data_IF_900275461308
#
_entry.id   IF_900275461308
#
_cell.length_a   1.000
_cell.length_b   1.000
_cell.length_c   1.000
_cell.angle_alpha   90.00
_cell.angle_beta   90.00
_cell.angle_gamma   90.00
#
_symmetry.space_group_name_H-M   'P 1'
#
loop_
_entity.id
_entity.type
_entity.pdbx_description
1 polymer ?
#
# COMPACT_ATOMS: atom_id res chain seq x y z
N UNK A 1 -14.94 8.25 0.18
CA UNK A 1 -14.09 7.81 0.23
C UNK A 1 -13.75 6.14 -0.32
N UNK A 2 -12.60 6.03 -0.09
CA UNK A 2 -12.29 4.66 -0.89
C UNK A 2 -12.23 3.45 0.38
N UNK A 3 -13.27 2.31 0.21
CA UNK A 3 -12.77 1.32 1.30
C UNK A 3 -11.42 0.10 1.24
N UNK A 4 -10.62 0.59 2.07
CA UNK A 4 -9.51 -0.35 2.15
C UNK A 4 -10.19 -1.50 2.97
N UNK A 5 -8.95 -2.47 1.62
CA UNK A 5 -9.04 -4.35 1.87
C UNK A 5 -7.88 -4.30 1.59
N UNK A 6 -7.17 -5.31 3.04
CA UNK A 6 -6.08 -6.11 3.08
C UNK A 6 -5.90 -7.35 3.10
N UNK A 7 -5.20 -7.47 1.64
CA UNK A 7 -4.69 -8.78 1.47
C UNK A 7 -4.31 -10.05 2.28
N UNK A 8 -4.33 -10.71 2.32
CA UNK A 8 -3.49 -12.13 3.74
C UNK A 8 -2.06 -11.36 3.18
N UNK A 9 -1.96 -11.82 2.34
CA UNK A 9 -0.29 -11.40 2.17
C UNK A 9 -0.13 -9.70 2.94
N UNK A 10 -0.49 -8.95 2.65
CA UNK A 10 -0.31 -7.87 3.31
C UNK A 10 -0.36 -8.16 4.63
N UNK A 11 -1.69 -8.48 5.06
CA UNK A 11 -1.64 -9.06 6.63
C UNK A 11 -0.40 -9.27 7.39
N UNK A 12 -0.05 -10.16 6.65
CA UNK A 12 1.01 -10.68 7.06
C UNK A 12 2.76 -10.41 7.40
N UNK A 13 2.75 -9.69 6.07
CA UNK A 13 3.68 -8.24 6.09
C UNK A 13 3.42 -7.17 6.85
N UNK A 14 2.71 -6.54 7.04
CA UNK A 14 2.26 -5.99 8.33
C UNK A 14 2.96 -6.47 10.04
N UNK A 15 2.29 -8.47 10.11
CA UNK A 15 2.66 -8.72 11.26
C UNK A 15 3.76 -8.46 11.75
N UNK A 16 4.68 -8.59 10.56
CA UNK A 16 5.70 -8.94 11.19
C UNK A 16 6.93 -7.82 11.03
N UNK A 17 6.18 -6.50 11.44
CA UNK A 17 6.70 -5.12 11.65
C UNK A 17 7.35 -4.84 12.37
N UNK A 18 8.02 -3.81 12.73
CA UNK A 18 8.27 -3.68 14.80
C UNK A 18 6.72 -2.86 14.39
N UNK A 19 6.95 -2.43 15.90
CA UNK A 19 5.90 -1.49 16.53
C UNK A 19 5.62 -0.25 15.75
N UNK A 20 6.68 0.44 15.63
CA UNK A 20 6.76 1.88 15.41
C UNK A 20 6.45 1.81 13.36
N UNK A 21 7.32 1.14 13.13
CA UNK A 21 7.01 1.28 11.23
C UNK A 21 5.47 0.65 11.24
N UNK A 22 4.82 -0.57 11.82
CA UNK A 22 3.89 -0.79 11.81
C UNK A 22 2.47 0.13 11.85
N UNK A 23 2.88 1.13 12.74
CA UNK A 23 1.74 2.55 12.74
C UNK A 23 1.95 3.85 11.57
N UNK A 24 3.07 3.72 11.38
CA UNK A 24 3.28 4.76 10.58
C UNK A 24 2.22 4.32 9.16
N UNK A 25 3.13 2.62 8.48
CA UNK A 25 2.48 2.11 7.47
C UNK A 25 0.85 2.05 7.56
N UNK A 26 -0.01 1.72 8.71
CA UNK A 26 -1.24 1.68 8.87
C UNK A 26 -1.56 3.52 8.72
N UNK A 27 -1.06 4.09 9.41
CA UNK A 27 -1.42 5.81 8.97
C UNK A 27 -1.48 5.86 7.79
N UNK A 28 -0.44 5.93 7.17
CA UNK A 28 -0.27 5.92 5.19
C UNK A 28 -1.41 5.39 4.59
N UNK A 29 -1.88 3.94 4.87
CA UNK A 29 -2.66 3.40 4.11
C UNK A 29 -4.04 3.94 4.90
N UNK A 30 -4.68 4.44 5.97
CA UNK A 30 -5.61 5.31 6.16
C UNK A 30 -6.11 6.19 5.29
N UNK A 31 -5.13 7.47 4.97
CA UNK A 31 -4.61 8.05 3.98
C UNK A 31 -5.43 7.59 2.56
N UNK A 32 -4.92 7.05 2.04
CA UNK A 32 -5.05 6.32 0.70
C UNK A 32 -6.74 6.19 0.70
N UNK A 33 -7.17 6.12 2.01
CA UNK A 33 -9.38 6.19 1.91
C UNK A 33 -9.47 7.67 1.19
N UNK A 34 -8.96 8.22 1.90
CA UNK A 34 -9.79 9.95 1.13
C UNK A 34 -8.91 10.42 -0.29
N UNK A 35 -7.19 9.78 -0.39
CA UNK A 35 -6.96 10.03 -1.39
C UNK A 35 -6.13 8.87 -2.14
N UNK A 36 -6.30 8.17 -2.93
CA UNK A 36 -5.85 6.91 -3.20
C UNK A 36 -4.07 6.95 -4.19
N UNK A 37 -4.22 8.38 -4.27
CA UNK A 37 -2.86 9.12 -5.44
C UNK A 37 -2.67 9.79 -4.83
N UNK A 38 -1.86 10.10 -3.80
CA UNK A 38 -1.15 10.82 -2.79
C UNK A 38 0.13 11.69 -3.88
N UNK A 39 0.73 12.54 -2.84
CA UNK A 39 2.15 13.19 -3.66
C UNK A 39 3.46 12.05 -3.54
N UNK A 40 3.62 11.26 -4.40
CA UNK A 40 4.87 10.85 -4.32
C UNK A 40 4.61 9.27 -4.59
N UNK A 41 3.24 8.98 -5.20
CA UNK A 41 2.83 7.44 -5.24
C UNK A 41 3.44 7.60 -6.72
N UNK A 42 3.05 6.32 -7.07
CA UNK A 42 3.60 5.80 -8.39
C UNK A 42 2.89 4.87 -8.79
N UNK A 43 2.58 4.70 -10.44
CA UNK A 43 2.02 3.66 -11.04
C UNK A 43 3.11 2.68 -10.99
N UNK A 44 2.74 1.21 -11.12
CA UNK A 44 3.76 -0.03 -11.40
C UNK A 44 3.59 -0.41 -12.85
N UNK A 45 4.49 -0.43 -13.80
CA UNK A 45 4.46 -1.01 -14.78
C UNK A 45 4.44 -2.26 -15.13
N UNK A 46 3.48 -2.17 -16.07
CA UNK A 46 2.87 -3.84 -16.46
C UNK A 46 1.73 -4.05 -15.86
N UNK A 47 1.24 -2.96 -15.23
CA UNK A 47 -0.35 -3.52 -14.42
C UNK A 47 -0.96 -2.12 -15.12
N UNK A 48 -2.33 -3.16 -14.39
CA UNK A 48 -3.24 -1.19 -15.55
C UNK A 48 -3.60 -0.56 -13.50
N UNK A 49 -3.93 -1.31 -12.94
CA UNK A 49 -4.37 -0.22 -11.76
C UNK A 49 -3.62 -0.53 -10.45
N UNK A 50 -2.52 -1.24 -10.37
CA UNK A 50 -1.26 -1.16 -9.38
C UNK A 50 -0.50 0.22 -9.18
N UNK A 51 -0.22 0.75 -8.15
CA UNK A 51 0.24 1.58 -7.36
C UNK A 51 1.40 1.44 -6.32
N UNK A 52 1.87 2.52 -5.95
CA UNK A 52 3.16 2.21 -4.61
C UNK A 52 3.09 3.65 -3.65
N UNK A 53 3.34 3.62 -2.66
CA UNK A 53 4.13 4.90 -2.12
C UNK A 53 4.69 4.00 -1.36
N UNK A 54 5.76 4.77 -0.52
CA UNK A 54 6.69 5.00 0.39
C UNK A 54 6.37 5.50 1.52
N UNK A 55 6.41 4.47 2.63
CA UNK A 55 7.09 5.15 4.43
C UNK A 55 7.99 4.14 4.37
N UNK A 56 9.11 5.24 4.59
CA UNK A 56 10.71 4.86 4.85
C UNK A 56 11.18 4.04 3.69
N UNK A 57 11.49 2.87 4.30
CA UNK A 57 11.98 2.05 3.70
C UNK A 57 11.22 1.01 3.18
N UNK A 58 9.61 0.68 3.58
CA UNK A 58 8.77 0.13 2.84
C UNK A 58 8.45 0.83 2.09
N UNK A 59 7.41 0.31 1.03
CA UNK A 59 6.76 0.08 -0.03
C UNK A 59 5.42 -0.37 0.60
N UNK A 60 4.29 0.38 0.12
CA UNK A 60 3.13 -0.37 0.32
C UNK A 60 2.41 -0.39 -0.73
N UNK A 61 2.17 -1.88 -1.55
CA UNK A 61 1.78 -2.00 -3.50
C UNK A 61 0.16 -2.34 -3.09
N UNK A 62 -0.48 -1.50 -4.13
CA UNK A 62 -1.54 -1.37 -3.65
C UNK A 62 -2.47 -1.06 -5.13
N UNK A 63 -3.80 -1.76 -5.36
CA UNK A 63 -4.42 -1.84 -6.27
C UNK A 63 -5.72 -0.82 -6.07
N UNK A 64 -6.07 0.17 -6.98
CA UNK A 64 -7.13 1.19 -6.98
C UNK A 64 -8.29 1.20 -7.61
N UNK A 65 -9.12 0.75 -7.22
CA UNK A 65 -10.36 0.10 -8.19
C UNK A 65 -11.76 1.45 -8.22
N UNK A 66 -11.46 2.51 -8.86
CA UNK A 66 -12.16 3.58 -9.01
C UNK A 66 -13.23 3.54 -8.87
N UNK A 67 -14.18 2.82 -10.19
CA UNK A 67 -15.18 2.34 -10.24
C UNK A 67 -16.16 2.32 -9.05
N UNK A 68 -15.21 0.91 -8.66
CA UNK A 68 -16.46 0.69 -6.94
C UNK A 68 -15.87 1.45 -5.59
N UNK A 69 -14.98 2.04 -6.03
CA UNK A 69 -14.27 3.26 -4.83
C UNK A 69 -14.07 2.15 -3.75
N UNK A 70 -12.82 1.18 -4.39
CA UNK A 70 -12.20 0.36 -3.27
C UNK A 70 -10.36 0.43 -3.89
N UNK A 71 -9.49 0.37 -2.34
CA UNK A 71 -8.40 0.33 -2.39
C UNK A 71 -7.80 -1.07 -1.85
N UNK A 72 -7.22 -1.68 -2.40
CA UNK A 72 -6.60 -3.15 -2.08
C UNK A 72 -5.23 -3.20 -2.05
N UNK A 73 -5.26 -3.30 -1.04
CA UNK A 73 -3.25 -3.12 -0.44
C UNK A 73 -3.07 -5.05 -0.48
N UNK A 74 -2.14 -5.07 -1.80
CA UNK A 74 -1.14 -6.27 -1.78
C UNK A 74 -0.30 -6.53 -0.86
N UNK A 75 0.67 -6.08 -0.62
CA UNK A 75 1.97 -6.66 0.11
C UNK A 75 2.19 -5.12 0.39
N UNK A 76 3.31 -5.13 1.77
CA UNK A 76 3.87 -4.24 2.78
C UNK A 76 5.57 -4.85 2.36
N UNK A 77 6.60 -4.02 1.63
CA UNK A 77 7.74 -4.87 1.34
C UNK A 77 8.76 -3.99 1.61
N UNK A 78 9.63 -4.59 2.03
CA UNK A 78 10.85 -3.76 2.46
C UNK A 78 11.39 -3.43 0.73
N UNK A 79 11.99 -2.21 1.20
CA UNK A 79 12.69 -1.51 -0.45
C UNK A 79 13.58 -2.06 -0.87
N UNK A 80 14.35 -3.41 -0.18
CA UNK A 80 15.03 -4.67 -1.01
C UNK A 80 14.56 -5.69 -1.49
N UNK A 81 13.58 -5.96 -1.02
CA UNK A 81 12.20 -6.80 -1.34
C UNK A 81 11.66 -6.30 -2.95
N UNK A 82 11.70 -5.50 -3.16
CA UNK A 82 11.31 -4.71 -4.22
C UNK A 82 11.89 -4.59 -5.84
N UNK A 83 13.18 -4.34 -5.24
CA UNK A 83 13.80 -4.71 -6.32
C UNK A 83 14.87 -5.69 -6.80
N UNK A 84 14.60 -7.03 -6.21
CA UNK A 84 14.73 -7.96 -6.82
C UNK A 84 13.69 -9.04 -7.70
#
# INVERSE_FOLDING_TARGET
VYKILLESAAEKDLGRLSHDIHDRIIEAIKTLAHNPRPPGCRKLAGTKNDWRIRVGDYRVIYEIADVIRVVRVHRVRHRREVYR
#
